data_IF_914565949511
#
_entry.id   IF_914565949511
#
_cell.length_a   1.000
_cell.length_b   1.000
_cell.length_c   1.000
_cell.angle_alpha   90.00
_cell.angle_beta   90.00
_cell.angle_gamma   90.00
#
_symmetry.space_group_name_H-M   'P 1'
#
loop_
_entity.id
_entity.type
_entity.pdbx_description
1 polymer ?
#
# COMPACT_ATOMS: atom_id res chain seq x y z
N UNK A 1 -18.79 9.33 17.37
CA UNK A 1 -17.41 9.85 16.81
C UNK A 1 -17.77 10.23 15.15
N UNK A 2 -18.36 11.12 14.70
CA UNK A 2 -18.55 11.07 13.12
C UNK A 2 -17.52 11.09 12.43
N UNK A 3 -16.99 10.36 11.74
CA UNK A 3 -15.62 10.01 10.56
C UNK A 3 -16.14 10.87 9.79
N UNK A 4 -15.46 12.06 9.91
CA UNK A 4 -15.39 13.08 8.74
C UNK A 4 -15.13 12.47 7.44
N UNK A 5 -15.86 12.73 6.15
CA UNK A 5 -15.50 11.99 4.99
C UNK A 5 -13.81 12.61 4.94
N UNK A 6 -13.39 11.55 4.01
CA UNK A 6 -11.87 11.87 3.38
C UNK A 6 -11.77 12.93 2.29
N UNK A 7 -11.11 13.85 2.37
CA UNK A 7 -11.10 14.83 1.63
C UNK A 7 -9.26 14.96 1.53
N UNK A 8 -8.97 15.26 0.29
CA UNK A 8 -7.34 15.50 -0.08
C UNK A 8 -6.70 14.22 -0.89
N UNK A 9 -5.66 14.35 -0.61
CA UNK A 9 -4.65 13.29 -1.02
C UNK A 9 -3.97 12.30 0.24
N UNK A 10 -4.23 11.12 -0.05
CA UNK A 10 -3.85 10.14 1.07
C UNK A 10 -2.63 9.09 0.18
N UNK A 11 -2.17 8.80 0.69
CA UNK A 11 -1.08 6.73 0.54
C UNK A 11 -1.93 5.85 0.01
N UNK A 12 -2.14 4.85 -0.49
CA UNK A 12 -2.60 3.93 -0.41
C UNK A 12 -1.84 2.90 -0.90
N UNK A 13 -1.96 1.86 -0.18
CA UNK A 13 -1.53 0.33 -0.28
C UNK A 13 -2.21 -0.40 -0.84
N UNK A 14 -2.27 -1.24 -1.96
CA UNK A 14 -3.37 -2.31 -2.61
C UNK A 14 -2.59 -3.65 -2.17
N UNK A 15 -3.73 -4.05 -1.27
CA UNK A 15 -3.69 -4.96 -0.28
C UNK A 15 -3.92 -6.45 -0.67
N UNK A 16 -4.85 -6.47 -2.03
CA UNK A 16 -5.53 -7.56 -2.40
C UNK A 16 -6.24 -7.19 -3.73
N UNK A 17 -6.61 -8.29 -4.64
CA UNK A 17 -7.51 -8.55 -5.80
C UNK A 17 -8.85 -9.39 -4.85
N UNK A 18 -10.07 -8.89 -5.40
CA UNK A 18 -11.29 -9.92 -4.97
C UNK A 18 -11.87 -9.83 -6.11
N UNK A 19 -11.76 -10.49 -6.71
CA UNK A 19 -12.52 -10.72 -7.97
C UNK A 19 -12.10 -10.02 -9.13
N UNK A 20 -12.96 -8.87 -9.65
CA UNK A 20 -12.83 -7.73 -10.51
C UNK A 20 -12.64 -6.33 -9.23
N UNK A 21 -12.42 -6.65 -8.22
CA UNK A 21 -12.50 -5.10 -7.08
C UNK A 21 -11.09 -5.41 -6.94
N UNK A 22 -10.48 -4.26 -6.06
CA UNK A 22 -9.25 -3.96 -5.47
C UNK A 22 -9.29 -3.53 -4.27
N UNK A 23 -8.88 -4.20 -3.21
CA UNK A 23 -8.72 -3.43 -1.93
C UNK A 23 -7.32 -2.27 -1.70
N UNK A 24 -7.91 -1.39 -1.19
CA UNK A 24 -7.06 -0.13 -0.34
C UNK A 24 -6.89 0.00 0.35
N UNK A 25 -5.06 -0.26 0.81
CA UNK A 25 -5.64 0.32 2.39
C UNK A 25 -5.18 1.56 2.29
N UNK A 26 -5.54 2.95 3.03
CA UNK A 26 -5.34 4.46 3.46
C UNK A 26 -4.83 4.63 4.10
N UNK A 27 -3.22 5.46 3.87
CA UNK A 27 -2.42 5.39 5.13
C UNK A 27 -2.79 6.82 5.42
N UNK A 28 -2.39 7.83 6.42
CA UNK A 28 -1.97 8.92 6.60
C UNK A 28 -1.01 8.72 7.66
N UNK A 29 0.47 9.53 7.62
CA UNK A 29 1.39 9.23 7.91
C UNK A 29 2.29 8.18 8.67
N UNK A 30 1.70 7.25 7.35
CA UNK A 30 2.09 5.35 8.03
C UNK A 30 1.45 4.36 8.27
N UNK A 31 0.16 5.21 9.25
CA UNK A 31 -1.25 4.51 9.71
C UNK A 31 -2.11 3.95 9.16
N UNK A 32 -2.51 3.20 9.03
CA UNK A 32 -3.85 2.82 8.25
C UNK A 32 -5.05 3.66 9.18
N UNK A 33 -5.92 4.41 8.46
CA UNK A 33 -6.59 5.34 8.66
C UNK A 33 -8.06 4.32 7.83
N UNK A 34 -8.24 4.03 6.86
CA UNK A 34 -9.22 3.74 6.48
C UNK A 34 -8.64 2.09 5.73
N UNK A 35 -9.84 2.19 4.59
CA UNK A 35 -9.92 1.28 4.09
C UNK A 35 -11.14 1.98 2.63
N UNK A 36 -10.41 1.50 1.25
CA UNK A 36 -11.48 1.08 0.31
C UNK A 36 -11.25 0.34 -0.81
N UNK A 37 -12.79 -0.10 -1.38
CA UNK A 37 -12.74 -0.97 -2.06
C UNK A 37 -13.01 0.02 -3.88
N UNK A 38 -12.26 -0.44 -4.96
CA UNK A 38 -12.67 0.22 -6.39
C UNK A 38 -12.65 -0.70 -7.34
N UNK A 39 -12.90 -0.72 -8.61
CA UNK A 39 -12.86 -1.23 -9.62
C UNK A 39 -11.37 -1.80 -9.96
N UNK A 40 -10.65 -3.22 -10.50
CA UNK A 40 -9.76 -3.17 -10.85
C UNK A 40 -9.34 -2.49 -12.42
N UNK A 41 -10.14 -2.20 -13.16
CA UNK A 41 -10.06 -1.61 -14.00
C UNK A 41 -9.76 0.11 -13.67
N UNK A 42 -9.90 0.74 -12.76
CA UNK A 42 -10.26 2.07 -12.27
C UNK A 42 -8.62 2.38 -11.50
N UNK A 43 -7.71 1.07 -11.51
CA UNK A 43 -6.26 1.17 -11.53
C UNK A 43 -5.33 1.09 -12.46
N UNK A 44 -4.89 2.12 -12.39
CA UNK A 44 -3.60 2.09 -13.46
C UNK A 44 -2.51 0.76 -14.04
N UNK A 45 -2.58 0.18 -14.95
CA UNK A 45 -2.43 -1.13 -14.95
C UNK A 45 -0.88 -1.32 -14.29
N UNK A 46 0.20 -0.66 -14.52
CA UNK A 46 1.62 -0.70 -14.24
C UNK A 46 1.47 -0.99 -12.90
N UNK A 47 0.60 -0.54 -11.57
CA UNK A 47 0.44 -0.89 -10.49
C UNK A 47 -1.00 -2.11 -9.82
N UNK A 48 -0.99 -3.00 -11.16
CA UNK A 48 -2.31 -4.04 -10.65
C UNK A 48 -1.33 -5.43 -9.82
N UNK A 49 -0.81 -5.14 -8.65
CA UNK A 49 -0.09 -6.16 -8.19
C UNK A 49 -0.06 -6.20 -6.56
N UNK A 50 -0.08 -6.67 -5.86
CA UNK A 50 0.26 -6.77 -4.62
C UNK A 50 0.81 -5.71 -4.01
N UNK A 51 1.20 -4.89 -3.00
CA UNK A 51 2.21 -3.99 -2.24
C UNK A 51 2.38 -2.91 -3.27
N UNK A 52 1.14 -2.62 -4.26
CA UNK A 52 1.81 -1.59 -5.13
C UNK A 52 1.03 -0.38 -4.30
N UNK A 53 1.73 0.38 -4.68
CA UNK A 53 1.71 2.08 -3.48
C UNK A 53 0.82 3.40 -4.74
N UNK A 54 0.05 3.99 -4.22
CA UNK A 54 -0.71 4.87 -5.08
C UNK A 54 -0.58 6.17 -4.20
N UNK A 55 -0.66 7.35 -4.95
CA UNK A 55 -1.68 8.63 -4.47
C UNK A 55 -3.14 8.44 -4.81
N UNK A 56 -4.05 8.86 -3.89
CA UNK A 56 -5.59 8.25 -3.86
C UNK A 56 -6.07 10.14 -3.33
N UNK A 57 -6.77 10.54 -4.70
CA UNK A 57 -7.33 11.96 -4.08
C UNK A 57 -8.71 11.49 -3.36
N UNK A 58 -9.46 12.19 -2.64
CA UNK A 58 -10.47 12.11 -2.03
C UNK A 58 -11.28 13.16 -2.11
N UNK A 59 -12.61 13.21 -2.67
CA UNK A 59 -13.61 14.51 -2.14
C UNK A 59 -14.73 13.96 -1.62
N UNK A 60 -15.27 14.17 -0.62
CA UNK A 60 -16.29 13.87 0.28
C UNK A 60 -16.53 12.14 0.10
N UNK A 61 -15.43 11.87 0.60
CA UNK A 61 -15.20 10.70 0.68
C UNK A 61 -15.11 9.79 -0.44
N UNK A 62 -15.66 9.82 -1.71
CA UNK A 62 -15.07 9.00 -2.92
C UNK A 62 -13.93 9.33 -3.59
N UNK A 63 -13.46 8.44 -4.38
CA UNK A 63 -11.87 8.20 -4.61
C UNK A 63 -12.66 9.12 -6.14
N UNK A 64 -11.09 10.12 -6.25
CA UNK A 64 -11.41 10.97 -7.64
C UNK A 64 -10.68 10.90 -8.60
N UNK A 65 -9.53 10.26 -8.06
CA UNK A 65 -8.11 10.28 -8.85
C UNK A 65 -7.48 9.37 -8.37
N UNK A 66 -6.64 8.40 -8.94
CA UNK A 66 -5.47 7.16 -8.53
C UNK A 66 -4.46 7.00 -9.29
N UNK A 67 -3.20 7.67 -8.85
CA UNK A 67 -1.94 7.27 -9.67
C UNK A 67 -0.95 6.65 -9.34
N UNK A 68 -0.49 5.72 -10.01
CA UNK A 68 0.62 4.66 -9.34
C UNK A 68 1.77 5.53 -8.70
N UNK A 69 2.77 5.42 -7.62
CA UNK A 69 3.71 5.19 -7.20
C UNK A 69 4.85 4.50 -7.17
N UNK A 70 5.29 4.27 -8.91
CA UNK A 70 6.33 3.21 -8.64
C UNK A 70 7.66 3.43 -7.68
N UNK A 71 7.93 5.29 -7.54
CA UNK A 71 9.14 4.90 -6.42
C UNK A 71 8.90 5.02 -5.27
N UNK A 72 7.65 5.30 -4.51
CA UNK A 72 8.04 4.41 -3.36
C UNK A 72 7.77 2.80 -3.07
N UNK A 73 7.11 2.73 -4.24
CA UNK A 73 7.09 1.03 -3.77
C UNK A 73 7.87 0.48 -4.16
N UNK A 74 9.12 0.64 -5.15
CA UNK A 74 10.35 0.09 -4.79
C UNK A 74 11.44 0.52 -3.65
N UNK A 75 11.11 1.83 -3.37
CA UNK A 75 11.45 1.99 -2.40
C UNK A 75 11.29 1.32 -0.54
N UNK A 76 10.17 1.23 -0.86
CA UNK A 76 9.23 0.10 0.66
C UNK A 76 9.64 -1.12 0.28
N UNK A 77 9.76 -1.83 -0.91
CA UNK A 77 10.45 -2.85 -1.57
C UNK A 77 11.71 -3.34 -0.82
N UNK A 78 12.51 -2.38 -1.48
CA UNK A 78 14.11 -2.59 -1.06
C UNK A 78 14.08 -2.56 0.66
N UNK A 79 13.56 -1.75 1.48
CA UNK A 79 13.66 -1.45 2.47
C UNK A 79 13.16 -2.57 3.30
N UNK A 80 12.22 -3.23 2.76
CA UNK A 80 11.60 -4.67 3.42
C UNK A 80 12.46 -6.14 3.49
N UNK A 81 13.28 -5.70 1.86
CA UNK A 81 13.80 -6.73 1.68
C UNK A 81 15.28 -6.63 2.66
N UNK A 82 15.61 -5.38 2.96
CA UNK A 82 17.04 -5.44 3.73
C UNK A 82 17.03 -5.50 4.55
N UNK A 83 15.89 -5.32 5.66
CA UNK A 83 15.11 -5.94 6.67
C UNK A 83 15.09 -7.37 7.27
N UNK A 84 14.63 -7.95 6.22
CA UNK A 84 15.03 -9.50 5.70
C UNK A 84 15.72 -9.78 6.15
N UNK A 85 17.14 -9.62 4.83
CA UNK A 85 18.40 -9.90 4.95
C UNK A 85 19.43 -10.29 6.36
N UNK A 86 18.87 -8.39 6.77
CA UNK A 86 19.49 -8.20 8.16
C UNK A 86 19.31 -9.19 9.45
N UNK A 87 17.47 -9.47 9.41
CA UNK A 87 17.26 -10.60 10.10
C UNK A 87 18.32 -12.06 10.09
N UNK A 88 17.91 -12.76 8.62
CA UNK A 88 18.53 -13.73 8.73
C UNK A 88 19.98 -14.15 8.57
N UNK A 89 20.85 -12.65 8.65
CA UNK A 89 22.42 -12.82 8.98
C UNK A 89 22.61 -12.70 10.59
N UNK A 90 21.78 -12.49 11.60
CA UNK A 90 21.30 -12.56 12.79
C UNK A 90 20.62 -13.72 13.73
N UNK A 91 20.70 -14.81 12.70
CA UNK A 91 20.50 -16.50 13.09
C UNK A 91 21.81 -16.78 13.31
N UNK A 92 22.70 -16.71 15.07
CA UNK A 92 23.59 -17.28 14.88
C UNK A 92 24.08 -18.71 14.36
N UNK A 93 25.01 -18.76 13.41
CA UNK A 93 25.20 -20.49 13.12
C UNK A 93 25.81 -21.11 14.43
N UNK A 94 24.64 -21.87 15.19
CA UNK A 94 24.74 -22.27 15.85
C UNK A 94 25.68 -23.88 15.61
N UNK A 95 27.16 -23.33 14.79
CA UNK A 95 27.10 -24.59 14.65
C UNK A 95 28.14 -25.09 16.03
N UNK A 96 27.47 -26.09 16.94
CA UNK A 96 28.34 -27.01 17.81
C UNK A 96 29.52 -27.47 17.57
N UNK A 97 30.46 -26.84 18.35
CA UNK A 97 31.20 -27.85 18.51
C UNK A 97 32.55 -27.41 19.77
#
# INVERSE_FOLDING_TARGET
MTNEPLSGTYTAVLDRFEDELAVLLIEDDGDVVSDVTIERSDLPQPGRHQDAIFDVEFEDGEVVSVVYDSETTEKRSRAAQSRFDRLSRRLPDDEDE
#
